data_IF_061578374740
#
_entry.id   IF_061578374740
#
_cell.length_a   1.000
_cell.length_b   1.000
_cell.length_c   1.000
_cell.angle_alpha   90.00
_cell.angle_beta   90.00
_cell.angle_gamma   90.00
#
_symmetry.space_group_name_H-M   'P 1'
#
loop_
_entity.id
_entity.type
_entity.pdbx_description
1 polymer ?
#
# COMPACT_ATOMS: atom_id res chain seq x y z
N UNK A 1 8.25 -12.81 -16.41
CA UNK A 1 8.48 -12.32 -14.94
C UNK A 1 7.46 -11.88 -15.14
N UNK A 2 6.48 -11.59 -13.56
CA UNK A 2 5.51 -10.75 -13.86
C UNK A 2 5.87 -10.14 -12.56
N UNK A 3 5.54 -8.83 -12.59
CA UNK A 3 5.70 -8.17 -11.20
C UNK A 3 4.32 -7.58 -10.85
N UNK A 4 4.00 -7.00 -9.67
CA UNK A 4 3.29 -6.30 -9.35
C UNK A 4 3.06 -5.26 -9.99
N UNK A 5 3.61 -4.09 -10.29
CA UNK A 5 3.71 -3.09 -11.11
C UNK A 5 3.28 -3.43 -12.75
N UNK A 6 3.96 -4.80 -13.46
CA UNK A 6 3.54 -5.06 -14.59
C UNK A 6 2.16 -5.32 -14.71
N UNK A 7 1.27 -5.69 -13.85
CA UNK A 7 -0.35 -6.10 -13.24
C UNK A 7 -0.58 -4.60 -13.57
N UNK A 8 -0.22 -4.38 -12.58
CA UNK A 8 -0.75 -2.72 -12.34
C UNK A 8 -0.86 -1.55 -13.84
N UNK A 9 0.40 -1.58 -14.25
CA UNK A 9 0.05 -0.29 -15.24
C UNK A 9 -0.52 -1.14 -16.50
N UNK A 10 -0.26 -2.40 -16.80
CA UNK A 10 -1.41 -3.04 -17.93
C UNK A 10 -2.85 -3.12 -17.39
N UNK A 11 -3.06 -3.05 -16.45
CA UNK A 11 -4.63 -3.69 -15.92
C UNK A 11 -5.04 -1.43 -16.01
N UNK A 12 -4.14 -0.78 -15.80
CA UNK A 12 -4.27 0.86 -16.00
C UNK A 12 -4.68 0.84 -17.27
N UNK A 13 -3.53 0.46 -18.00
CA UNK A 13 -3.78 0.69 -19.48
C UNK A 13 -5.64 0.21 -20.26
N UNK A 14 -5.93 -0.73 -19.29
CA UNK A 14 -6.85 -1.56 -19.94
C UNK A 14 -8.49 -0.47 -19.47
N UNK A 15 -8.05 0.14 -17.98
CA UNK A 15 -9.24 1.03 -17.38
C UNK A 15 -9.03 1.71 -16.55
N UNK A 16 -8.22 3.15 -17.76
CA UNK A 16 -7.65 3.98 -17.71
C UNK A 16 -8.48 5.24 -16.36
N UNK A 17 -9.92 5.20 -16.93
CA UNK A 17 -10.30 5.96 -16.41
C UNK A 17 -11.70 5.77 -14.85
N UNK A 18 -11.29 3.97 -14.93
CA UNK A 18 -12.26 3.29 -13.82
C UNK A 18 -11.84 3.61 -12.32
N UNK A 19 -12.39 4.01 -11.39
CA UNK A 19 -11.86 4.03 -10.14
C UNK A 19 -11.30 3.10 -9.60
N UNK A 20 -10.03 2.97 -9.12
CA UNK A 20 -9.49 1.77 -8.51
C UNK A 20 -9.63 1.79 -6.70
N UNK A 21 -9.78 2.96 -6.44
CA UNK A 21 -9.63 2.96 -4.53
C UNK A 21 -10.50 4.78 -4.56
N UNK A 22 -11.60 4.21 -3.66
CA UNK A 22 -12.28 5.25 -2.57
C UNK A 22 -12.63 5.20 -1.42
N UNK A 23 -12.10 6.50 -0.41
CA UNK A 23 -12.24 6.54 0.98
C UNK A 23 -13.58 7.59 0.66
N UNK A 24 -13.75 7.73 2.75
CA UNK A 24 -14.56 8.89 2.72
C UNK A 24 -13.89 10.49 2.24
N UNK A 25 -12.58 10.52 1.87
CA UNK A 25 -12.32 11.76 1.90
C UNK A 25 -12.12 11.99 0.10
N UNK A 26 -12.03 11.05 -0.54
CA UNK A 26 -12.07 11.11 -2.23
C UNK A 26 -11.79 9.55 -3.00
N UNK A 27 -11.96 9.68 -4.36
CA UNK A 27 -11.91 8.70 -5.16
C UNK A 27 -10.76 8.98 -6.24
N UNK A 28 -10.00 7.55 -6.89
CA UNK A 28 -8.94 8.40 -7.13
C UNK A 28 -9.42 7.43 -8.82
N UNK A 29 -9.02 7.31 -9.91
CA UNK A 29 -8.66 6.55 -11.15
C UNK A 29 -7.46 5.75 -11.52
N UNK A 30 -7.40 4.73 -12.09
CA UNK A 30 -6.39 4.16 -12.14
C UNK A 30 -4.98 5.02 -12.75
N UNK A 31 -5.29 6.06 -14.02
CA UNK A 31 -4.18 6.52 -14.53
C UNK A 31 -4.09 7.64 -13.11
N UNK A 32 -4.46 8.42 -12.09
CA UNK A 32 -3.79 9.03 -11.49
C UNK A 32 -3.57 8.69 -10.28
N UNK A 33 -3.77 7.20 -9.85
CA UNK A 33 -3.28 6.47 -8.62
C UNK A 33 -1.54 6.16 -9.01
N UNK A 34 -1.63 5.58 -10.47
CA UNK A 34 -0.34 5.13 -11.05
C UNK A 34 0.52 6.62 -11.28
N UNK A 35 -0.15 7.82 -11.77
CA UNK A 35 0.65 8.73 -11.79
C UNK A 35 1.36 8.88 -10.47
N UNK A 36 0.62 8.93 -9.14
CA UNK A 36 1.12 9.24 -8.12
C UNK A 36 1.90 8.32 -7.61
N UNK A 37 1.39 7.23 -7.65
CA UNK A 37 2.97 6.15 -7.06
C UNK A 37 4.01 6.53 -7.74
N UNK A 38 3.97 6.78 -9.05
CA UNK A 38 5.57 6.95 -9.58
C UNK A 38 6.03 7.78 -9.13
N UNK A 39 5.26 9.12 -9.04
CA UNK A 39 5.85 10.62 -8.30
C UNK A 39 6.53 10.05 -7.00
N UNK A 40 6.01 9.41 -5.91
CA UNK A 40 6.47 8.44 -4.63
C UNK A 40 7.70 7.91 -4.66
N UNK A 41 7.38 7.32 -6.24
CA UNK A 41 8.50 6.31 -6.78
C UNK A 41 9.82 6.83 -6.66
N UNK A 42 9.54 7.99 -7.71
CA UNK A 42 10.89 8.73 -7.86
C UNK A 42 11.24 9.51 -7.24
N UNK A 43 10.82 10.16 -6.15
CA UNK A 43 11.38 10.65 -4.86
C UNK A 43 12.14 9.47 -3.82
N UNK A 44 11.65 8.73 -3.85
CA UNK A 44 12.26 7.36 -3.20
C UNK A 44 13.92 6.76 -3.48
N UNK A 45 13.79 6.87 -5.10
CA UNK A 45 14.74 6.47 -5.84
C UNK A 45 16.08 7.65 -5.28
N UNK A 46 15.88 8.26 -4.36
CA UNK A 46 17.42 9.45 -4.25
C UNK A 46 17.73 8.76 -3.46
N UNK A 47 17.25 7.77 -2.95
CA UNK A 47 18.54 6.80 -1.77
C UNK A 47 19.14 5.65 -2.44
N UNK A 48 18.95 5.46 -3.76
CA UNK A 48 19.84 4.70 -4.84
C UNK A 48 19.94 3.17 -4.10
N UNK A 49 18.75 2.86 -3.69
CA UNK A 49 18.84 1.53 -2.99
C UNK A 49 17.51 0.80 -3.32
N UNK A 50 18.00 -0.38 -3.55
CA UNK A 50 16.62 -1.46 -3.77
C UNK A 50 17.20 -2.63 -2.86
N UNK A 51 15.38 -3.33 -2.11
CA UNK A 51 14.74 -4.22 -1.34
C UNK A 51 14.79 -3.35 0.19
N UNK A 52 15.16 -2.59 0.20
CA UNK A 52 14.87 -1.56 1.35
C UNK A 52 13.87 -1.82 1.68
N UNK A 53 13.40 -1.85 3.40
CA UNK A 53 11.93 -1.48 3.93
C UNK A 53 11.52 0.45 4.18
N UNK A 54 10.58 0.15 3.51
CA UNK A 54 9.86 1.86 3.91
C UNK A 54 8.87 1.37 5.03
N UNK A 55 8.76 2.08 5.95
CA UNK A 55 7.21 2.18 6.76
C UNK A 55 6.77 3.53 6.02
N UNK A 56 5.18 3.14 5.77
CA UNK A 56 3.95 3.72 5.24
C UNK A 56 3.45 3.69 7.06
N UNK A 57 3.25 4.71 7.50
CA UNK A 57 2.51 5.43 8.47
C UNK A 57 1.59 6.04 8.68
N UNK A 58 0.83 5.92 8.39
CA UNK A 58 -0.71 6.26 7.77
C UNK A 58 -1.95 5.33 8.24
N UNK A 59 -3.21 6.65 8.28
CA UNK A 59 -4.58 5.67 8.28
C UNK A 59 -4.22 5.11 7.21
N UNK A 60 -5.68 4.28 6.87
CA UNK A 60 -6.29 3.24 5.75
C UNK A 60 -7.01 4.21 5.18
N UNK A 61 -6.45 4.65 3.79
CA UNK A 61 -6.92 5.77 2.86
C UNK A 61 -6.32 5.65 1.66
N UNK A 62 -6.76 5.79 0.78
CA UNK A 62 -6.42 5.96 -0.82
C UNK A 62 -5.00 6.53 -0.83
N UNK A 63 -4.41 7.33 -0.26
CA UNK A 63 -2.90 8.14 -0.10
C UNK A 63 -2.37 7.20 0.57
N UNK A 64 -2.58 5.96 1.53
CA UNK A 64 -1.57 4.98 1.56
C UNK A 64 -1.29 3.95 0.70
N UNK A 65 -2.88 3.47 0.04
CA UNK A 65 -2.28 2.91 -0.81
C UNK A 65 -1.63 2.73 -2.15
N UNK A 66 -1.63 4.30 -2.34
CA UNK A 66 -0.84 5.49 -3.27
C UNK A 66 0.64 5.17 -2.52
N UNK A 67 1.08 5.63 -1.49
CA UNK A 67 2.11 5.50 -0.94
C UNK A 67 3.25 4.15 -1.01
N UNK A 68 2.32 3.09 -0.59
CA UNK A 68 2.88 1.62 -0.76
C UNK A 68 2.79 1.28 -2.11
N UNK A 69 2.48 1.67 -2.97
CA UNK A 69 2.41 1.48 -4.33
C UNK A 69 4.02 2.42 -4.76
N UNK A 70 3.80 3.61 -4.23
CA UNK A 70 5.34 4.10 -4.28
C UNK A 70 6.60 3.68 -4.13
N UNK A 71 6.31 3.12 -2.96
CA UNK A 71 7.34 2.46 -2.29
C UNK A 71 8.16 1.23 -3.48
N UNK A 72 7.04 0.31 -3.88
CA UNK A 72 7.08 -0.39 -4.91
C UNK A 72 7.74 0.00 -5.90
N UNK A 73 7.56 1.16 -6.75
CA UNK A 73 7.58 1.81 -7.44
C UNK A 73 9.45 2.22 -7.60
N UNK A 74 9.87 2.47 -6.20
CA UNK A 74 11.01 2.67 -6.11
C UNK A 74 12.24 1.15 -5.65
N UNK A 75 11.96 0.32 -6.34
CA UNK A 75 12.26 -1.18 -6.03
C UNK A 75 12.60 -1.84 -4.45
N UNK A 76 11.54 -1.28 -3.55
CA UNK A 76 11.74 -1.23 -1.83
C UNK A 76 10.21 -1.63 -1.79
N UNK A 77 10.54 -2.37 -0.39
CA UNK A 77 9.22 -2.91 0.22
C UNK A 77 8.79 -1.97 1.01
N UNK A 78 7.23 -1.95 1.22
CA UNK A 78 6.65 -1.53 1.83
C UNK A 78 6.74 -2.19 3.70
N UNK A 79 6.11 -1.43 4.72
CA UNK A 79 5.94 -2.26 5.94
C UNK A 79 4.75 -0.93 6.39
N UNK A 80 3.45 -1.26 6.20
CA UNK A 80 2.21 -0.55 7.38
C UNK A 80 2.19 -0.52 8.37
N UNK A 81 2.47 0.26 9.10
CA UNK A 81 2.52 0.81 10.51
C UNK A 81 0.62 1.27 11.04
N UNK A 82 0.44 0.46 12.32
CA UNK A 82 -1.06 0.97 12.24
C UNK A 82 -0.52 2.43 13.47
N UNK A 83 -1.29 3.55 13.47
CA UNK A 83 -1.35 4.84 13.83
C UNK A 83 -2.09 4.39 15.28
N UNK A 84 -2.92 3.25 15.51
CA UNK A 84 -3.42 3.34 16.88
C UNK A 84 -2.08 2.69 17.56
N UNK A 85 -1.01 2.03 17.36
CA UNK A 85 -0.05 1.49 17.90
C UNK A 85 0.83 1.81 19.04
N UNK A 86 0.73 1.48 20.18
CA UNK A 86 1.30 2.20 21.35
C UNK A 86 3.03 2.25 20.92
N UNK A 87 3.84 3.46 20.83
CA UNK A 87 4.93 4.01 20.55
C UNK A 87 5.77 3.05 20.74
N UNK A 88 6.32 2.73 21.77
CA UNK A 88 7.36 1.87 22.10
C UNK A 88 7.53 0.30 21.58
N UNK A 89 5.84 0.02 20.91
CA UNK A 89 5.88 -0.40 19.76
C UNK A 89 6.07 -0.62 18.83
N UNK A 90 5.98 0.41 17.91
CA UNK A 90 6.41 0.63 16.90
C UNK A 90 7.69 0.55 17.48
N UNK A 91 8.32 1.61 18.16
CA UNK A 91 10.25 1.76 18.16
C UNK A 91 11.00 -0.38 17.98
N UNK A 92 10.29 -1.27 18.53
CA UNK A 92 10.59 -2.15 18.74
C UNK A 92 10.40 -3.09 17.80
N UNK A 93 9.26 -2.57 16.73
CA UNK A 93 9.25 -2.79 14.95
C UNK A 93 10.30 -1.99 14.20
N UNK A 94 10.95 -0.73 14.48
CA UNK A 94 11.95 -0.08 13.91
C UNK A 94 13.10 -0.67 14.25
N UNK A 95 13.72 -1.27 15.07
CA UNK A 95 14.90 -1.84 15.78
C UNK A 95 14.86 -2.98 14.84
N UNK A 96 13.82 -3.88 14.80
CA UNK A 96 14.14 -5.34 13.59
C UNK A 96 14.42 -4.35 12.37
N UNK A 97 13.40 -3.77 12.22
CA UNK A 97 13.17 -3.49 10.30
C UNK A 97 13.95 -2.28 9.65
N UNK A 98 14.43 -1.76 10.76
CA UNK A 98 15.62 -0.12 10.32
C UNK A 98 15.10 0.51 9.05
N UNK A 99 14.24 0.94 8.94
CA UNK A 99 13.19 1.27 7.54
C UNK A 99 14.63 2.48 7.20
N UNK A 100 14.73 2.41 5.82
CA UNK A 100 15.19 4.07 5.37
C UNK A 100 14.33 4.82 5.09
N UNK A 101 13.12 5.02 5.03
CA UNK A 101 12.09 6.23 5.28
C UNK A 101 10.94 5.72 5.92
N UNK A 102 10.47 6.72 6.13
CA UNK A 102 8.84 6.97 6.69
C UNK A 102 8.17 7.61 5.77
N UNK A 103 6.79 7.27 5.68
CA UNK A 103 6.20 8.13 5.21
C UNK A 103 4.55 7.99 6.03
N UNK A 104 4.20 9.23 6.34
CA UNK A 104 3.65 9.94 6.85
C UNK A 104 2.93 10.81 6.28
N UNK A 105 0.94 10.52 6.79
CA UNK A 105 -0.01 11.53 6.78
C UNK A 105 0.62 12.92 7.99
N UNK A 106 -0.75 13.83 7.74
CA UNK A 106 -0.47 15.11 8.71
C UNK A 106 -0.75 14.80 10.16
N UNK A 107 -1.74 13.52 10.26
CA UNK A 107 -2.29 13.31 11.52
C UNK A 107 -1.09 12.59 12.47
N UNK A 108 -0.38 11.07 11.57
CA UNK A 108 0.97 10.61 12.29
C UNK A 108 2.33 11.44 12.27
N UNK A 109 2.05 12.46 11.78
CA UNK A 109 3.46 13.50 11.53
C UNK A 109 4.17 13.67 12.81
N UNK A 110 3.02 14.29 13.78
CA UNK A 110 3.83 14.56 15.27
C UNK A 110 4.02 13.01 16.32
N UNK A 111 3.60 12.15 15.91
CA UNK A 111 3.86 10.74 16.23
C UNK A 111 4.85 10.12 15.40
N UNK A 112 5.48 10.46 14.72
CA UNK A 112 6.72 9.81 13.44
C UNK A 112 7.74 10.69 14.49
N UNK A 113 7.86 11.52 14.66
CA UNK A 113 8.56 12.67 15.30
C UNK A 113 9.12 11.65 16.69
N UNK A 114 8.44 11.38 17.39
CA UNK A 114 8.98 10.42 18.37
C UNK A 114 9.57 8.99 18.62
N UNK A 115 9.52 8.65 17.37
CA UNK A 115 10.44 7.94 16.62
C UNK A 115 11.89 7.74 16.11
N UNK A 116 12.14 9.00 16.77
CA UNK A 116 13.95 9.33 16.42
C UNK A 116 14.21 8.92 14.80
N UNK A 117 13.70 8.86 13.99
CA UNK A 117 13.75 8.89 12.70
C UNK A 117 14.46 10.03 11.82
N UNK A 118 14.44 11.06 12.67
CA UNK A 118 15.33 12.26 12.43
C UNK A 118 14.61 12.86 11.05
N UNK A 119 15.80 12.92 9.77
CA UNK A 119 15.22 13.27 8.68
C UNK A 119 14.91 12.52 7.64
N UNK A 120 14.41 11.01 7.59
CA UNK A 120 14.09 10.10 6.86
C UNK A 120 12.27 9.99 7.62
N UNK A 121 11.86 11.05 7.70
CA UNK A 121 10.13 10.73 7.85
C UNK A 121 9.81 12.11 6.67
N UNK A 122 8.79 11.58 5.84
CA UNK A 122 8.49 12.41 4.66
C UNK A 122 6.54 12.20 4.41
N UNK A 123 6.52 13.63 4.20
CA UNK A 123 5.12 13.89 4.69
C UNK A 123 4.75 13.47 2.76
N UNK A 124 3.94 12.30 2.91
CA UNK A 124 2.83 12.35 1.98
C UNK A 124 2.54 13.42 0.89
N UNK A 125 1.76 14.36 1.60
CA UNK A 125 1.38 15.35 0.15
C UNK A 125 2.51 16.42 -0.28
N UNK A 126 3.72 16.11 0.53
CA UNK A 126 4.92 17.14 -0.14
C UNK A 126 5.95 15.86 -1.38
N UNK A 127 5.57 14.49 -0.70
CA UNK A 127 6.37 13.45 -1.52
C UNK A 127 5.44 13.20 -3.12
N UNK A 128 4.10 13.29 -3.19
CA UNK A 128 3.59 13.09 -4.42
C UNK A 128 3.00 13.89 -5.15
N UNK A 129 3.99 15.55 -4.74
CA UNK A 129 4.12 16.21 -5.53
C UNK A 129 5.39 16.43 -7.13
N UNK A 130 6.08 15.34 -6.43
CA UNK A 130 7.43 14.73 -6.92
C UNK A 130 7.20 14.97 -9.11
N UNK A 131 7.71 15.26 -9.73
CA UNK A 131 7.94 15.50 -11.21
C UNK A 131 8.03 13.83 -11.18
N UNK A 132 7.15 12.82 -12.13
CA UNK A 132 7.58 11.03 -12.13
C UNK A 132 9.14 11.19 -12.92
N UNK A 133 10.20 10.60 -12.38
CA UNK A 133 11.33 10.40 -13.42
C UNK A 133 11.25 9.27 -13.88
N UNK A 134 10.72 9.10 -14.99
CA UNK A 134 10.80 7.92 -15.82
C UNK A 134 12.21 7.08 -16.19
N UNK A 135 13.05 7.60 -16.57
CA UNK A 135 14.20 7.15 -16.70
C UNK A 135 14.86 6.33 -15.11
N UNK A 136 14.43 7.29 -13.97
CA UNK A 136 15.01 6.40 -13.10
C UNK A 136 13.95 5.19 -12.66
N UNK A 137 13.08 5.51 -13.00
CA UNK A 137 12.19 4.19 -12.88
C UNK A 137 12.17 3.39 -13.35
N UNK A 138 12.52 3.46 -14.97
CA UNK A 138 12.72 2.29 -15.71
C UNK A 138 14.12 2.13 -15.18
N UNK A 139 15.45 2.88 -14.72
CA UNK A 139 16.41 1.63 -14.79
C UNK A 139 16.31 0.83 -13.17
N UNK A 140 15.21 1.44 -12.48
CA UNK A 140 14.99 0.04 -11.05
C UNK A 140 14.14 -0.80 -11.83
N UNK A 141 13.44 -0.60 -12.69
CA UNK A 141 12.46 -2.12 -13.58
C UNK A 141 13.29 -2.56 -13.83
N UNK A 142 14.23 -2.27 -14.70
CA UNK A 142 15.38 -3.56 -15.09
C UNK A 142 16.12 -4.42 -14.18
N UNK A 143 16.08 -3.55 -12.82
CA UNK A 143 17.06 -4.70 -11.82
C UNK A 143 16.33 -5.24 -10.81
N UNK A 144 14.73 -5.27 -10.97
CA UNK A 144 13.67 -5.90 -10.36
C UNK A 144 13.44 -7.57 -10.85
N UNK A 145 13.11 -8.05 -10.31
CA UNK A 145 12.94 -9.89 -10.24
C UNK A 145 11.86 -10.37 -9.51
N UNK A 146 10.92 -11.04 -9.82
CA UNK A 146 9.81 -11.34 -9.19
C UNK A 146 9.97 -12.20 -8.16
N UNK A 147 11.16 -12.40 -7.32
CA UNK A 147 11.98 -12.87 -6.19
C UNK A 147 11.87 -11.33 -5.30
N UNK A 148 11.97 -10.15 -5.73
CA UNK A 148 12.33 -8.91 -4.83
C UNK A 148 10.39 -9.26 -4.01
N UNK A 149 11.10 -8.27 -2.81
CA UNK A 149 9.90 -8.01 -1.87
C UNK A 149 9.05 -7.29 -2.19
N UNK A 150 7.53 -7.46 -1.54
CA UNK A 150 6.94 -6.51 -2.25
C UNK A 150 6.59 -5.45 -0.69
N UNK A 151 5.97 -6.56 0.15
CA UNK A 151 5.66 -5.68 1.81
C UNK A 151 6.17 -7.51 3.06
N UNK A 152 6.40 -6.08 4.03
CA UNK A 152 6.38 -7.46 5.41
C UNK A 152 5.64 -6.86 6.47
N UNK A 153 4.60 -8.07 6.70
CA UNK A 153 3.50 -7.75 8.21
C UNK A 153 4.52 -8.28 9.21
N UNK A 154 4.20 -7.34 10.31
CA UNK A 154 4.61 -7.69 11.58
C UNK A 154 3.85 -8.39 12.50
N UNK A 155 3.94 -9.12 12.99
CA UNK A 155 3.16 -10.32 14.18
C UNK A 155 3.95 -10.15 15.40
N UNK A 156 3.08 -10.18 16.76
CA UNK A 156 3.94 -10.40 17.98
C UNK A 156 4.77 -11.68 17.93
N UNK A 157 5.70 -11.88 18.11
CA UNK A 157 6.54 -13.09 18.01
C UNK A 157 5.99 -13.26 19.39
N UNK A 158 6.14 -14.67 19.78
CA UNK A 158 6.12 -15.49 21.36
C UNK A 158 7.46 -15.13 22.19
N UNK A 159 8.52 -14.46 21.79
CA UNK A 159 8.99 -14.18 22.11
C UNK A 159 9.61 -12.45 22.49
N UNK A 160 8.51 -11.79 22.75
CA UNK A 160 8.46 -10.54 22.37
C UNK A 160 8.71 -9.66 21.71
N UNK A 161 9.97 -10.35 20.60
CA UNK A 161 10.81 -9.81 19.94
C UNK A 161 9.35 -9.62 18.46
N UNK A 162 9.35 -8.32 17.70
CA UNK A 162 8.37 -8.52 16.53
C UNK A 162 9.04 -9.18 15.53
N UNK A 163 8.57 -10.19 14.82
CA UNK A 163 8.89 -10.85 13.65
C UNK A 163 8.30 -10.42 12.47
N UNK A 164 8.89 -10.22 11.43
CA UNK A 164 8.52 -9.73 9.64
C UNK A 164 8.22 -10.82 9.05
N UNK A 165 7.25 -11.27 8.07
CA UNK A 165 6.97 -12.04 7.58
C UNK A 165 7.14 -11.31 6.14
N UNK A 166 8.45 -11.50 4.99
CA UNK A 166 8.39 -10.59 3.77
C UNK A 166 7.83 -11.40 2.53
N UNK A 167 6.71 -10.70 1.86
CA UNK A 167 6.30 -11.84 1.00
C UNK A 167 6.69 -10.77 -0.26
N UNK A 168 7.23 -11.57 -1.86
CA UNK A 168 7.62 -11.52 -2.65
C UNK A 168 6.79 -10.89 -3.67
N UNK A 169 6.95 -10.62 -5.26
CA UNK A 169 6.27 -10.34 -6.10
C UNK A 169 5.45 -11.53 -6.79
N UNK A 170 6.56 -12.79 -6.26
CA UNK A 170 5.88 -14.00 -7.11
C UNK A 170 4.45 -14.69 -5.90
N UNK A 171 4.87 -14.19 -5.11
CA UNK A 171 3.88 -14.68 -3.93
C UNK A 171 2.59 -14.35 -3.87
N UNK A 172 2.71 -12.94 -4.26
CA UNK A 172 1.76 -11.82 -4.20
C UNK A 172 0.86 -12.35 -5.32
N UNK A 173 1.40 -12.57 -6.46
CA UNK A 173 0.66 -12.37 -8.08
C UNK A 173 0.17 -13.96 -8.07
N UNK A 174 0.51 -14.82 -7.35
CA UNK A 174 0.56 -16.48 -7.73
C UNK A 174 -0.93 -16.85 -6.91
N UNK A 175 -0.72 -15.92 -5.03
CA UNK A 175 -2.35 -15.84 -4.45
C UNK A 175 -3.31 -15.02 -4.97
N UNK A 176 -3.10 -14.20 -5.55
CA UNK A 176 -3.56 -13.05 -6.52
C UNK A 176 -4.57 -13.76 -7.64
N UNK A 177 -3.71 -14.07 -8.17
CA UNK A 177 -4.24 -14.79 -9.34
C UNK A 177 -5.49 -15.57 -8.61
N UNK A 178 -4.80 -16.83 -8.09
CA UNK A 178 -5.60 -17.89 -7.39
C UNK A 178 -6.88 -17.64 -6.97
N UNK A 179 -6.73 -16.28 -6.20
CA UNK A 179 -8.23 -15.57 -5.23
C UNK A 179 -9.17 -14.98 -6.33
N UNK A 180 -8.26 -13.92 -7.28
CA UNK A 180 -9.35 -13.95 -8.35
C UNK A 180 -10.31 -14.82 -9.32
N UNK A 181 -9.39 -15.96 -9.60
CA UNK A 181 -10.38 -17.44 -10.38
C UNK A 181 -11.32 -17.38 -9.46
N UNK A 182 -11.07 -18.22 -8.17
CA UNK A 182 -11.95 -18.80 -7.23
C UNK A 182 -12.76 -18.13 -6.83
N UNK A 183 -12.75 -16.64 -6.71
CA UNK A 183 -13.94 -15.71 -6.28
C UNK A 183 -14.60 -14.96 -7.47
N UNK A 184 -14.24 -15.56 -8.96
CA UNK A 184 -14.85 -15.36 -10.31
C UNK A 184 -14.45 -13.03 -10.27
N UNK A 185 -13.52 -12.82 -9.92
CA UNK A 185 -13.53 -11.28 -9.72
C UNK A 185 -12.91 -10.50 -10.99
N UNK A 186 -13.62 -9.29 -11.37
CA UNK A 186 -13.42 -9.42 -12.77
C UNK A 186 -13.63 -7.57 -12.19
N UNK A 187 -13.76 -6.73 -13.31
CA UNK A 187 -13.60 -4.90 -13.34
C UNK A 187 -14.47 -4.41 -12.94
N UNK A 188 -15.81 -5.29 -12.50
CA UNK A 188 -17.33 -4.84 -12.16
C UNK A 188 -16.95 -5.23 -10.22
N UNK A 189 -16.61 -6.04 -10.07
CA UNK A 189 -16.22 -6.15 -8.75
C UNK A 189 -16.43 -5.13 -7.89
N UNK A 190 -17.16 -5.08 -6.82
CA UNK A 190 -16.81 -3.72 -5.44
C UNK A 190 -16.28 -4.58 -4.56
N UNK A 191 -14.84 -4.03 -4.02
CA UNK A 191 -14.50 -4.55 -2.57
C UNK A 191 -14.86 -3.79 -1.22
N UNK A 192 -15.27 -3.84 -0.47
CA UNK A 192 -15.50 -3.31 0.85
C UNK A 192 -14.35 -3.52 1.89
N UNK A 193 -13.56 -2.79 1.86
CA UNK A 193 -12.30 -2.91 2.34
C UNK A 193 -12.27 -2.57 4.09
N UNK A 194 -12.51 -3.84 4.87
CA UNK A 194 -12.81 -3.49 6.43
C UNK A 194 -11.31 -3.72 7.07
N UNK A 195 -10.73 -5.01 6.18
CA UNK A 195 -9.40 -5.10 7.13
C UNK A 195 -8.49 -3.76 6.55
N UNK A 196 -7.54 -3.44 7.72
CA UNK A 196 -6.36 -2.36 8.33
C UNK A 196 -5.59 -2.72 7.01
N UNK A 197 -4.97 -2.19 6.56
CA UNK A 197 -3.82 -2.10 5.32
C UNK A 197 -2.54 -3.33 6.21
N UNK A 198 -2.45 -2.87 7.49
CA UNK A 198 -1.41 -3.42 8.06
C UNK A 198 -1.68 -5.38 8.54
N UNK A 199 -2.70 -5.55 8.17
CA UNK A 199 -3.40 -7.24 8.15
C UNK A 199 -3.26 -7.91 6.81
N UNK A 200 -2.66 -8.97 6.71
CA UNK A 200 -2.63 -9.79 5.49
C UNK A 200 -4.00 -10.48 4.71
N UNK A 201 -4.83 -9.92 5.29
CA UNK A 201 -6.29 -10.48 4.90
C UNK A 201 -6.62 -9.04 3.43
N UNK A 202 -6.02 -7.81 3.65
CA UNK A 202 -6.27 -6.60 2.99
C UNK A 202 -5.38 -7.03 1.62
N UNK A 203 -4.26 -7.65 1.96
CA UNK A 203 -4.15 -8.25 0.00
C UNK A 203 -5.00 -8.68 -0.64
N UNK A 204 -5.37 -9.52 -0.01
CA UNK A 204 -6.45 -10.46 -1.29
C UNK A 204 -7.80 -9.38 -1.92
N UNK A 205 -7.91 -8.04 -1.52
CA UNK A 205 -8.50 -6.87 -1.81
C UNK A 205 -7.74 -6.28 -2.72
N UNK A 206 -6.67 -6.06 -2.23
CA UNK A 206 -5.90 -4.57 -3.14
C UNK A 206 -5.34 -5.55 -4.12
N UNK A 207 -4.38 -6.58 -3.86
CA UNK A 207 -4.09 -6.99 -4.89
C UNK A 207 -5.18 -7.33 -6.49
N UNK A 208 -5.97 -8.38 -6.16
CA UNK A 208 -7.18 -8.26 -6.94
C UNK A 208 -7.62 -7.27 -7.43
N UNK A 209 -7.80 -6.18 -7.05
CA UNK A 209 -8.70 -5.15 -7.57
C UNK A 209 -6.72 -4.87 -8.42
N UNK A 210 -6.33 -4.52 -8.39
CA UNK A 210 -5.16 -4.39 -9.28
C UNK A 210 -4.74 -5.65 -10.59
N UNK A 211 -4.98 -6.62 -10.35
CA UNK A 211 -4.90 -7.63 -11.28
C UNK A 211 -6.52 -7.70 -12.24
N UNK A 212 -7.63 -7.21 -11.75
CA UNK A 212 -8.88 -7.53 -12.55
C UNK A 212 -9.22 -6.57 -13.01
N UNK A 213 -9.08 -4.96 -12.54
CA UNK A 213 -9.66 -3.82 -13.07
C UNK A 213 -10.73 -3.81 -12.25
N UNK A 214 -11.14 -4.13 -10.77
CA UNK A 214 -12.17 -3.91 -10.02
C UNK A 214 -11.84 -2.68 -9.21
N UNK A 215 -12.85 -2.42 -7.91
CA UNK A 215 -12.88 -1.18 -7.15
C UNK A 215 -12.31 -1.80 -5.48
N UNK A 216 -11.99 -1.09 -4.81
CA UNK A 216 -11.74 -0.80 -3.81
C UNK A 216 -12.69 0.17 -2.91
N UNK A 217 -13.41 -0.22 -1.91
CA UNK A 217 -13.88 1.13 -0.94
C UNK A 217 -13.78 0.93 0.77
N UNK A 218 -12.80 2.06 0.81
CA UNK A 218 -12.40 2.05 2.39
C UNK A 218 -13.42 2.61 2.98
N UNK A 219 -13.70 1.00 4.18
CA UNK A 219 -15.50 1.61 4.47
C UNK A 219 -14.69 1.98 5.77
N UNK A 220 -15.09 3.23 6.50
CA UNK A 220 -15.37 4.18 7.23
C UNK A 220 -15.68 3.20 8.62
N UNK A 221 -14.18 3.39 9.42
CA UNK A 221 -13.86 2.68 10.73
C UNK A 221 -15.28 2.30 11.73
N UNK A 222 -15.73 3.82 11.87
CA UNK A 222 -16.86 4.07 12.78
C UNK A 222 -17.97 3.58 12.41
N UNK A 223 -18.39 3.11 11.17
CA UNK A 223 -19.34 2.28 10.54
C UNK A 223 -19.36 1.02 11.58
N UNK A 224 -18.50 0.25 11.61
CA UNK A 224 -18.51 -1.12 11.98
C UNK A 224 -18.89 -0.89 13.64
N UNK A 225 -19.35 0.07 14.23
CA UNK A 225 -19.91 0.35 15.49
C UNK A 225 -21.30 0.58 15.35
N UNK A 226 -22.14 0.82 13.91
CA UNK A 226 -23.46 0.58 13.48
C UNK A 226 -23.52 -0.02 12.36
N UNK A 227 -24.38 -1.30 13.04
CA UNK A 227 -24.72 -1.92 11.72
C UNK A 227 -25.60 -1.85 10.56
N UNK A 228 -26.76 -1.37 11.05
CA UNK A 228 -26.99 -0.18 10.33
C UNK A 228 -27.27 0.88 9.38
N UNK A 229 -25.93 1.09 9.86
CA UNK A 229 -25.72 2.09 8.55
C UNK A 229 -24.84 1.87 8.37
N UNK A 230 -24.17 0.42 8.56
CA UNK A 230 -23.04 -0.11 7.84
C UNK A 230 -23.47 -0.40 6.78
N UNK A 231 -25.05 -1.40 6.78
CA UNK A 231 -25.56 -1.98 5.64
C UNK A 231 -26.24 -0.92 4.89
N UNK A 232 -26.21 -0.01 5.33
CA UNK A 232 -27.01 0.92 4.25
C UNK A 232 -25.81 1.60 3.11
N UNK A 233 -24.77 2.01 3.76
CA UNK A 233 -23.52 2.05 3.05
C UNK A 233 -23.03 0.80 2.25
N UNK A 234 -22.99 -0.11 2.67
CA UNK A 234 -22.62 -1.29 1.52
C UNK A 234 -23.90 -1.15 0.51
N UNK A 235 -25.25 -1.22 0.97
CA UNK A 235 -26.09 -1.72 -0.07
C UNK A 235 -26.03 -0.22 -1.25
N UNK A 236 -25.84 1.31 -0.82
CA UNK A 236 -25.67 2.24 -1.43
C UNK A 236 -24.43 2.01 -2.75
N UNK A 237 -23.16 1.94 -2.02
CA UNK A 237 -21.71 1.54 -2.35
C UNK A 237 -21.79 0.19 -3.72
N UNK A 238 -22.91 -0.78 -3.83
CA UNK A 238 -23.23 -2.23 -3.98
C UNK A 238 -22.06 -2.76 -3.91
N UNK A 239 -21.44 -3.17 -2.66
CA UNK A 239 -20.65 -3.60 -2.20
C UNK A 239 -21.49 -5.81 -2.18
#
# INVERSE_FOLDING_TARGET
MITVLDCLESTAAKFAANIICSDAKKQITYTDFVKNARAIGSFLCKYEKMRQPVAVFMDNSVEAWEAMMGVVYSGNFYVVIDALMPIERIKNIFTTLRPVAVIVDEKCQKQAAKLGMGQDVYDYEQIVQTSPDADKLQAVREKMIDADPVYALFTSGSTGVPKGTILTHLSVMKYTQWYAETFHIDENTVFGSQTPFYFSMSVSTMFSTIYTGAKVLVIPNQLFSFPVKLIEFMNEARI
#
